data_IF_245190970320
#
_entry.id   IF_245190970320
#
_cell.length_a   1.000
_cell.length_b   1.000
_cell.length_c   1.000
_cell.angle_alpha   90.00
_cell.angle_beta   90.00
_cell.angle_gamma   90.00
#
_symmetry.space_group_name_H-M   'P 1'
#
loop_
_entity.id
_entity.type
_entity.pdbx_description
1 polymer ?
#
# COMPACT_ATOMS: atom_id res chain seq x y z
N UNK A 1 3.11 -25.07 -12.67
CA UNK A 1 4.58 -24.82 -11.90
C UNK A 1 3.48 -23.74 -10.79
N UNK A 2 4.23 -23.54 -9.45
CA UNK A 2 3.99 -23.23 -8.52
C UNK A 2 4.04 -21.77 -9.09
N UNK A 3 3.35 -20.73 -9.01
CA UNK A 3 2.96 -19.26 -9.12
C UNK A 3 3.91 -19.21 -8.09
N UNK A 4 5.38 -19.09 -7.69
CA UNK A 4 6.19 -18.54 -6.65
C UNK A 4 5.87 -16.94 -6.53
N UNK A 5 4.92 -16.69 -5.68
CA UNK A 5 4.38 -14.43 -5.69
C UNK A 5 5.82 -13.98 -5.08
N UNK A 6 7.10 -15.17 -4.21
CA UNK A 6 8.04 -14.43 -3.69
C UNK A 6 9.45 -14.86 -4.51
N UNK A 7 10.18 -14.02 -4.15
CA UNK A 7 11.54 -13.87 -4.82
C UNK A 7 12.11 -15.25 -3.91
N UNK A 8 13.32 -15.72 -5.01
CA UNK A 8 14.17 -16.94 -4.50
C UNK A 8 15.13 -15.90 -3.96
N UNK A 9 16.02 -15.82 -3.17
CA UNK A 9 17.08 -15.02 -2.61
C UNK A 9 18.35 -15.78 -2.27
N UNK A 10 19.57 -16.07 -2.98
CA UNK A 10 20.89 -16.27 -2.48
C UNK A 10 21.51 -15.66 -1.56
N UNK A 11 21.64 -15.76 -0.16
CA UNK A 11 21.83 -14.42 0.62
C UNK A 11 23.68 -14.86 0.58
N UNK A 12 24.51 -14.14 0.37
CA UNK A 12 26.00 -13.41 0.88
C UNK A 12 26.28 -14.84 1.95
N UNK A 13 26.85 -15.12 1.41
CA UNK A 13 27.62 -16.77 2.47
C UNK A 13 27.04 -17.70 2.64
N UNK A 14 26.13 -17.84 1.99
CA UNK A 14 25.13 -19.17 1.85
C UNK A 14 24.88 -19.61 0.40
N UNK A 15 26.12 -19.33 -0.57
CA UNK A 15 26.11 -20.47 -1.66
C UNK A 15 27.19 -20.17 -2.13
N UNK A 16 27.79 -21.24 -3.19
CA UNK A 16 29.13 -21.00 -3.99
C UNK A 16 28.87 -20.42 -5.45
N UNK A 17 29.54 -20.32 -5.82
CA UNK A 17 29.39 -20.23 -7.79
C UNK A 17 29.37 -21.46 -7.99
N UNK A 18 29.17 -22.78 -7.78
CA UNK A 18 28.66 -23.51 -8.15
C UNK A 18 27.14 -23.84 -7.49
N UNK A 19 26.22 -23.40 -6.82
CA UNK A 19 25.19 -23.59 -6.34
C UNK A 19 24.74 -22.31 -7.60
N UNK A 20 25.30 -21.34 -7.40
CA UNK A 20 24.60 -20.13 -8.46
C UNK A 20 24.17 -20.64 -9.84
N UNK A 21 25.54 -21.06 -10.24
CA UNK A 21 25.25 -22.24 -11.55
C UNK A 21 24.61 -23.29 -12.18
N UNK A 22 23.76 -23.44 -11.12
CA UNK A 22 23.38 -24.62 -10.39
C UNK A 22 21.66 -23.99 -10.15
N UNK A 23 22.01 -22.73 -9.94
CA UNK A 23 20.31 -22.41 -9.77
C UNK A 23 19.32 -21.64 -11.05
N UNK A 24 20.64 -20.97 -11.72
CA UNK A 24 20.78 -20.38 -13.22
C UNK A 24 20.15 -21.83 -14.18
N UNK A 25 21.19 -22.80 -13.77
CA UNK A 25 20.45 -24.15 -14.76
C UNK A 25 18.81 -24.34 -14.69
N UNK A 26 18.63 -24.57 -12.92
CA UNK A 26 17.14 -24.62 -13.25
C UNK A 26 16.08 -24.07 -12.91
N UNK A 27 16.11 -22.56 -12.96
CA UNK A 27 15.69 -21.57 -13.37
C UNK A 27 15.32 -21.12 -14.49
N UNK A 28 13.97 -20.54 -14.72
CA UNK A 28 13.94 -19.98 -16.04
C UNK A 28 14.59 -18.70 -16.01
N UNK A 29 15.25 -18.14 -15.99
CA UNK A 29 16.03 -16.70 -16.25
C UNK A 29 16.17 -16.50 -17.98
N UNK A 30 15.04 -15.01 -17.65
CA UNK A 30 15.01 -14.46 -19.06
C UNK A 30 16.13 -13.03 -19.13
N UNK A 31 16.84 -12.66 -17.66
CA UNK A 31 17.47 -11.71 -17.76
C UNK A 31 18.30 -11.66 -16.53
N UNK A 32 19.73 -11.14 -16.56
CA UNK A 32 20.59 -11.35 -15.29
C UNK A 32 21.24 -10.22 -15.68
N UNK A 33 21.06 -9.28 -14.19
CA UNK A 33 21.45 -7.91 -14.47
C UNK A 33 22.48 -7.83 -13.19
N UNK A 34 23.36 -7.23 -12.94
CA UNK A 34 24.42 -7.30 -11.98
C UNK A 34 24.82 -5.96 -11.57
N UNK A 35 24.03 -5.55 -10.46
CA UNK A 35 24.37 -4.33 -10.00
C UNK A 35 25.25 -3.72 -9.05
N UNK A 36 25.10 -4.82 -8.06
CA UNK A 36 26.20 -4.71 -7.11
C UNK A 36 27.43 -3.85 -6.89
N UNK A 37 28.09 -3.56 -7.77
CA UNK A 37 29.59 -2.80 -7.79
C UNK A 37 28.87 -1.35 -7.98
N UNK A 38 27.54 -1.29 -8.58
CA UNK A 38 27.45 -0.11 -8.50
C UNK A 38 26.42 0.30 -7.76
N UNK A 39 25.60 -0.15 -7.04
CA UNK A 39 25.20 -0.32 -5.56
C UNK A 39 26.50 -0.32 -4.35
N UNK A 40 27.66 -1.26 -4.67
CA UNK A 40 28.57 -0.22 -3.91
C UNK A 40 29.15 0.98 -3.80
N UNK A 41 29.50 1.42 -5.06
CA UNK A 41 29.62 3.04 -5.32
C UNK A 41 28.25 3.91 -4.36
N UNK A 42 27.25 3.50 -4.59
CA UNK A 42 26.08 4.23 -4.32
C UNK A 42 26.03 4.22 -2.19
N UNK A 43 26.36 3.27 -2.25
CA UNK A 43 27.06 2.61 -0.39
C UNK A 43 27.87 3.56 -0.01
N UNK A 44 29.05 3.84 -0.67
CA UNK A 44 30.18 4.79 -0.08
C UNK A 44 29.53 5.99 -0.37
N UNK A 45 28.88 6.23 -1.64
CA UNK A 45 28.65 7.72 -0.85
C UNK A 45 27.28 8.30 -0.15
N UNK A 46 26.60 6.82 0.26
CA UNK A 46 25.81 6.88 1.06
C UNK A 46 26.29 7.40 2.95
N UNK A 47 27.62 7.01 3.12
CA UNK A 47 28.12 6.59 4.10
C UNK A 47 29.24 7.76 4.32
N UNK A 48 29.60 8.14 3.17
CA UNK A 48 30.90 8.84 3.10
C UNK A 48 30.43 10.58 2.49
N UNK A 49 29.49 11.13 2.55
CA UNK A 49 28.98 12.15 1.31
C UNK A 49 29.94 13.47 1.91
N UNK A 50 30.74 13.60 2.67
CA UNK A 50 31.78 14.79 2.36
C UNK A 50 33.07 14.30 1.45
N UNK A 51 33.61 13.43 1.46
CA UNK A 51 34.23 12.99 0.36
C UNK A 51 34.12 13.04 -1.33
N UNK A 52 32.79 12.97 -1.46
CA UNK A 52 32.43 13.41 -2.86
C UNK A 52 32.56 15.12 -3.76
N UNK A 53 33.33 15.72 -2.82
CA UNK A 53 33.74 16.59 -3.15
C UNK A 53 35.48 16.68 -3.50
N UNK A 54 36.02 15.99 -2.54
CA UNK A 54 37.34 15.57 -2.55
C UNK A 54 38.15 15.13 -4.28
N UNK A 55 39.32 15.66 -4.59
CA UNK A 55 39.87 15.48 -6.02
C UNK A 55 40.14 13.66 -6.07
N UNK A 56 40.10 13.02 -5.04
CA UNK A 56 40.84 11.94 -5.02
C UNK A 56 39.45 10.65 -4.80
N UNK A 57 38.43 11.05 -4.67
CA UNK A 57 36.78 10.40 -4.33
C UNK A 57 36.75 9.09 -4.94
N UNK A 58 37.14 9.35 -6.84
CA UNK A 58 37.15 7.97 -7.30
C UNK A 58 38.04 7.01 -6.65
N UNK A 59 39.39 7.38 -6.64
CA UNK A 59 40.07 6.61 -6.24
C UNK A 59 39.94 5.70 -4.61
N UNK A 60 39.21 6.34 -3.74
CA UNK A 60 38.40 6.09 -2.55
C UNK A 60 37.58 5.16 -2.66
N UNK A 61 36.27 5.46 -3.45
CA UNK A 61 35.69 4.33 -4.08
C UNK A 61 35.88 3.11 -4.64
N UNK A 62 36.74 3.14 -5.99
CA UNK A 62 37.91 1.71 -5.82
C UNK A 62 38.04 1.26 -4.72
N UNK A 63 38.84 1.70 -4.08
CA UNK A 63 39.60 1.20 -3.11
C UNK A 63 38.79 0.48 -2.28
N UNK A 64 37.25 1.26 -1.60
CA UNK A 64 36.01 1.05 -1.34
C UNK A 64 35.76 -0.87 -1.97
N UNK A 65 35.37 -0.33 -3.06
CA UNK A 65 34.70 -1.97 -3.53
C UNK A 65 35.88 -2.59 -4.39
N UNK A 66 37.15 -2.68 -4.41
CA UNK A 66 37.89 -3.74 -4.12
C UNK A 66 38.06 -4.10 -2.76
N UNK A 67 38.05 -4.12 -1.84
CA UNK A 67 38.03 -3.96 -0.78
C UNK A 67 36.56 -5.09 -0.60
N UNK A 68 35.46 -4.56 -0.80
CA UNK A 68 34.24 -5.46 -0.27
C UNK A 68 33.85 -6.09 -1.85
N UNK A 69 34.91 -6.37 -2.56
CA UNK A 69 34.81 -7.40 -3.33
C UNK A 69 35.67 -8.44 -3.50
N UNK A 70 36.94 -8.57 -2.37
CA UNK A 70 38.15 -8.92 -2.15
C UNK A 70 37.50 -10.36 -1.23
N UNK A 71 37.70 -11.48 -1.50
CA UNK A 71 37.26 -12.73 -0.99
C UNK A 71 37.36 -14.15 -2.24
N UNK A 72 38.62 -14.26 -1.87
CA UNK A 72 38.96 -15.18 -2.96
C UNK A 72 37.64 -16.05 -3.93
N UNK A 73 37.44 -17.51 -3.03
CA UNK A 73 36.64 -18.32 -3.64
C UNK A 73 34.75 -18.20 -3.49
N UNK A 74 34.60 -16.94 -2.97
CA UNK A 74 33.66 -16.54 -2.08
C UNK A 74 32.83 -15.69 -2.71
N UNK A 75 31.43 -16.31 -3.11
CA UNK A 75 30.47 -15.21 -3.76
C UNK A 75 29.91 -14.03 -2.91
N UNK A 76 30.16 -12.68 -3.19
CA UNK A 76 29.75 -11.70 -2.35
C UNK A 76 28.37 -11.05 -3.02
N UNK A 77 27.65 -10.52 -1.98
CA UNK A 77 26.32 -10.15 -2.84
C UNK A 77 25.08 -11.27 -2.54
N UNK A 78 24.05 -10.57 -2.81
CA UNK A 78 23.06 -11.20 -2.80
C UNK A 78 22.27 -11.15 -4.20
N UNK A 79 21.95 -12.59 -4.48
CA UNK A 79 21.38 -12.99 -6.25
C UNK A 79 19.96 -13.04 -5.52
N UNK A 80 19.19 -11.78 -5.75
CA UNK A 80 17.81 -12.07 -6.13
C UNK A 80 16.98 -12.56 -7.54
N UNK A 81 16.02 -13.81 -7.66
CA UNK A 81 15.81 -14.31 -8.82
C UNK A 81 13.85 -13.96 -8.36
N UNK A 82 13.65 -13.56 -9.45
CA UNK A 82 12.34 -13.19 -9.45
C UNK A 82 11.20 -13.93 -10.17
N UNK A 83 10.46 -14.85 -9.16
CA UNK A 83 10.07 -16.05 -10.65
C UNK A 83 9.08 -15.54 -11.49
N UNK A 84 8.03 -14.73 -11.33
CA UNK A 84 7.34 -14.05 -12.45
C UNK A 84 7.57 -13.45 -13.69
N UNK A 85 8.77 -12.91 -13.86
CA UNK A 85 9.41 -12.17 -14.84
C UNK A 85 10.87 -13.01 -15.23
N UNK A 86 11.21 -13.99 -14.13
CA UNK A 86 12.75 -14.63 -14.58
C UNK A 86 14.25 -13.39 -14.59
N UNK A 87 13.69 -12.72 -13.70
CA UNK A 87 14.81 -11.67 -13.73
C UNK A 87 15.93 -12.41 -12.56
N UNK A 88 17.15 -12.21 -12.95
CA UNK A 88 18.18 -12.43 -11.51
C UNK A 88 19.39 -11.04 -11.34
N UNK A 89 19.07 -11.24 -9.96
CA UNK A 89 19.67 -9.67 -9.89
C UNK A 89 20.43 -9.57 -8.99
N UNK A 90 21.91 -9.09 -9.28
CA UNK A 90 22.67 -9.15 -7.96
C UNK A 90 22.55 -7.98 -7.26
N UNK A 91 22.48 -7.62 -6.30
CA UNK A 91 22.33 -6.50 -5.59
C UNK A 91 22.89 -6.62 -4.09
N UNK A 92 23.38 -5.37 -3.44
CA UNK A 92 23.74 -5.35 -1.84
C UNK A 92 22.81 -6.56 -1.06
N UNK A 93 23.47 -6.69 0.47
CA UNK A 93 22.51 -7.30 0.94
C UNK A 93 21.61 -6.42 2.17
N UNK A 94 20.82 -6.93 2.68
CA UNK A 94 19.71 -6.31 3.08
C UNK A 94 19.71 -4.89 3.95
N UNK A 95 20.97 -4.54 4.62
CA UNK A 95 20.75 -3.41 5.64
C UNK A 95 21.34 -2.23 4.58
N UNK A 96 22.42 -2.73 3.84
CA UNK A 96 22.97 -1.87 2.47
C UNK A 96 22.46 -1.34 2.15
N UNK A 97 21.29 -2.66 1.16
CA UNK A 97 20.21 -1.85 0.28
C UNK A 97 19.56 -1.25 0.81
N UNK A 98 18.70 -1.30 1.87
CA UNK A 98 17.55 -0.44 2.87
C UNK A 98 18.46 0.69 2.76
N UNK A 99 19.45 0.84 3.51
CA UNK A 99 20.07 2.11 3.40
C UNK A 99 20.40 2.91 2.34
N UNK A 100 20.87 2.56 1.05
CA UNK A 100 21.13 3.28 -0.01
C UNK A 100 19.95 3.47 -0.65
N UNK A 101 18.92 2.50 -0.28
CA UNK A 101 17.08 2.85 -0.80
C UNK A 101 16.65 4.34 -0.45
N UNK A 102 16.97 3.95 1.10
CA UNK A 102 16.11 5.28 1.97
C UNK A 102 17.34 6.58 2.12
N UNK A 103 18.30 6.47 1.60
CA UNK A 103 19.54 7.83 1.83
C UNK A 103 19.46 8.98 1.91
N UNK A 104 18.14 9.54 0.59
CA UNK A 104 17.78 10.74 0.14
C UNK A 104 16.67 11.29 1.06
N UNK A 105 16.06 10.39 1.55
CA UNK A 105 14.78 10.69 2.58
C UNK A 105 15.95 11.33 4.20
N UNK A 106 16.72 11.33 4.00
CA UNK A 106 17.57 11.63 5.47
C UNK A 106 17.26 13.12 5.89
N UNK A 107 17.30 12.65 7.30
CA UNK A 107 16.77 14.48 7.95
C UNK A 107 15.37 14.84 7.52
N UNK A 108 14.43 14.41 6.40
CA UNK A 108 13.14 14.11 6.66
C UNK A 108 12.66 12.61 7.37
N UNK A 109 13.08 11.85 7.57
CA UNK A 109 13.43 10.82 7.95
C UNK A 109 14.73 10.21 8.62
N UNK A 110 14.96 10.57 9.89
CA UNK A 110 16.17 10.05 10.42
C UNK A 110 16.37 8.35 9.85
N UNK A 111 17.53 8.07 10.10
CA UNK A 111 17.50 6.63 10.31
C UNK A 111 17.30 5.91 11.37
N UNK A 112 16.64 6.55 12.51
CA UNK A 112 16.25 6.12 13.61
C UNK A 112 14.68 5.79 13.16
N UNK A 113 14.24 6.96 12.67
CA UNK A 113 13.10 6.75 12.30
C UNK A 113 12.42 5.88 10.97
N UNK A 114 13.70 5.79 10.07
CA UNK A 114 13.73 4.74 9.16
C UNK A 114 13.53 3.42 10.28
N UNK A 115 13.99 3.25 11.16
CA UNK A 115 14.06 1.73 11.54
C UNK A 115 12.83 1.59 12.44
N UNK A 116 12.38 2.41 12.98
CA UNK A 116 11.42 2.38 13.34
C UNK A 116 9.82 2.17 12.59
N UNK A 117 9.84 2.81 11.27
CA UNK A 117 9.24 2.63 10.82
C UNK A 117 9.22 1.17 9.73
N UNK A 118 10.47 0.79 9.09
CA UNK A 118 10.53 -0.55 8.55
C UNK A 118 9.80 -1.62 9.96
N UNK A 119 9.68 -1.35 11.89
CA UNK A 119 9.33 -2.57 12.39
C UNK A 119 7.84 -1.91 12.74
N UNK A 120 7.41 -1.10 11.45
CA UNK A 120 6.31 -0.75 12.16
C UNK A 120 4.83 -1.45 11.14
N UNK A 121 4.50 -2.87 11.92
CA UNK A 121 3.45 -3.56 10.77
C UNK A 121 2.32 -3.48 10.40
N UNK A 122 2.02 -3.22 9.07
CA UNK A 122 0.77 -2.36 8.40
C UNK A 122 -0.09 -3.60 8.05
N UNK A 123 -1.63 -3.58 8.00
CA UNK A 123 -2.02 -4.49 7.41
C UNK A 123 -3.45 -3.53 6.22
N UNK A 124 -3.32 -4.10 4.73
CA UNK A 124 -4.06 -3.61 3.90
C UNK A 124 -5.07 -4.22 3.69
N UNK A 125 -6.30 -4.11 3.36
CA UNK A 125 -7.84 -4.94 3.03
C UNK A 125 -8.28 -4.64 2.16
N UNK A 126 -8.69 -4.66 0.63
CA UNK A 126 -8.79 -4.74 -0.32
C UNK A 126 -7.32 -3.51 -1.18
N UNK A 127 -7.48 -4.15 -2.32
CA UNK A 127 -6.00 -4.16 -3.28
C UNK A 127 -6.94 -3.25 -4.74
N UNK A 128 -7.89 -2.78 -4.59
CA UNK A 128 -8.18 -1.58 -5.37
C UNK A 128 -7.30 -0.32 -5.35
N UNK A 129 -8.03 0.51 -4.51
CA UNK A 129 -7.30 1.79 -4.01
C UNK A 129 -5.73 1.18 -2.94
N UNK A 130 -6.09 0.16 -2.02
CA UNK A 130 -5.13 -0.23 -0.74
C UNK A 130 -4.18 -0.70 -2.27
N UNK A 131 -4.09 -0.83 -2.91
CA UNK A 131 -2.38 -0.97 -3.98
C UNK A 131 -1.92 -0.17 -3.66
N UNK A 132 -1.72 0.91 -4.20
CA UNK A 132 -1.16 2.37 -3.90
C UNK A 132 -0.48 2.88 -2.67
N UNK A 133 -1.33 2.65 -1.81
CA UNK A 133 -0.82 2.27 -0.12
C UNK A 133 0.34 1.70 -0.01
N UNK A 134 -0.20 0.30 -0.10
CA UNK A 134 1.03 -0.56 -0.15
C UNK A 134 2.04 -0.62 -0.71
N UNK A 135 2.37 -0.44 -2.09
CA UNK A 135 3.30 0.01 -2.70
C UNK A 135 3.97 1.15 -2.10
N UNK A 136 3.28 2.14 -2.02
CA UNK A 136 3.69 3.55 -1.63
C UNK A 136 4.34 3.66 0.06
N UNK A 137 3.65 2.54 1.03
CA UNK A 137 4.85 1.99 2.12
C UNK A 137 6.00 1.33 1.59
N UNK A 138 5.95 0.86 0.61
CA UNK A 138 7.46 -0.22 0.12
C UNK A 138 8.63 1.20 -0.21
N UNK A 139 8.04 1.64 -0.85
CA UNK A 139 8.48 2.76 -1.36
C UNK A 139 9.26 4.01 -0.70
N UNK A 140 8.54 4.01 0.28
CA UNK A 140 8.74 4.71 1.85
C UNK A 140 9.73 4.26 2.66
N UNK A 141 9.72 2.79 2.69
CA UNK A 141 10.43 1.39 3.21
C UNK A 141 9.92 1.51 4.46
N UNK A 142 8.72 1.61 4.77
CA UNK A 142 7.47 1.29 5.96
C UNK A 142 7.07 0.01 6.20
N UNK A 143 6.88 -0.81 6.98
CA UNK A 143 6.53 -2.18 6.88
C UNK A 143 7.07 -3.28 6.33
N UNK A 144 8.21 -3.69 7.01
CA UNK A 144 9.08 -4.36 6.08
C UNK A 144 8.33 -5.75 6.19
N UNK A 145 7.60 -5.99 7.06
CA UNK A 145 6.04 -7.50 7.30
C UNK A 145 5.04 -6.46 6.69
N UNK A 146 4.34 -6.65 5.75
CA UNK A 146 3.01 -6.62 5.30
C UNK A 146 2.26 -7.47 5.31
N UNK A 147 0.61 -7.51 5.57
CA UNK A 147 -0.78 -8.18 5.71
C UNK A 147 -1.19 -7.90 4.65
N UNK A 148 -1.32 -7.99 3.52
CA UNK A 148 -2.45 -8.08 2.95
C UNK A 148 -3.66 -8.88 2.43
N UNK A 149 -5.01 -8.38 2.15
CA UNK A 149 -6.05 -9.34 2.11
C UNK A 149 -7.26 -8.69 0.91
N UNK A 150 -7.10 -9.73 0.11
CA UNK A 150 -7.94 -9.72 -1.22
C UNK A 150 -8.08 -10.85 -1.73
N UNK A 151 -9.48 -10.40 -2.04
CA UNK A 151 -10.12 -11.96 -3.39
C UNK A 151 -9.81 -11.84 -4.47
N UNK A 152 -10.16 -10.40 -5.02
CA UNK A 152 -10.58 -10.47 -6.23
C UNK A 152 -9.59 -10.52 -7.34
N UNK A 153 -9.61 -10.47 -8.30
CA UNK A 153 -8.69 -11.21 -10.17
C UNK A 153 -8.64 -9.60 -11.18
N UNK A 154 -7.34 -9.21 -11.11
CA UNK A 154 -7.38 -8.27 -11.64
C UNK A 154 -8.02 -8.44 -13.30
N UNK A 155 -8.96 -6.77 -13.63
CA UNK A 155 -9.32 -6.61 -15.44
C UNK A 155 -9.11 -5.56 -15.90
N UNK A 156 -9.26 -5.23 -16.99
CA UNK A 156 -8.53 -4.21 -17.78
C UNK A 156 -9.51 -2.95 -16.94
N UNK A 157 -11.04 -2.82 -16.78
CA UNK A 157 -11.36 -2.06 -16.10
C UNK A 157 -10.85 -1.76 -15.14
N UNK A 158 -9.91 -2.54 -14.23
CA UNK A 158 -9.21 -1.97 -13.24
C UNK A 158 -8.06 -0.95 -13.62
N UNK A 159 -7.36 -1.25 -14.94
CA UNK A 159 -5.85 -0.40 -15.31
C UNK A 159 -6.25 1.38 -15.23
N UNK A 160 -7.52 1.68 -15.24
CA UNK A 160 -7.88 3.22 -15.32
C UNK A 160 -7.41 3.76 -13.92
N UNK A 161 -7.07 3.22 -12.30
CA UNK A 161 -6.84 3.69 -11.67
C UNK A 161 -5.64 2.46 -10.46
N UNK A 162 -5.76 1.33 -11.01
CA UNK A 162 -4.98 0.22 -9.92
C UNK A 162 -3.39 0.00 -11.27
N UNK A 163 -2.12 0.49 -10.81
CA UNK A 163 -1.10 0.63 -11.23
C UNK A 163 -0.78 -0.82 -11.79
N UNK A 164 -1.15 -1.72 -12.62
CA UNK A 164 -0.32 -2.96 -13.43
C UNK A 164 -0.45 -2.63 -14.87
N UNK A 165 0.67 -3.69 -15.32
CA UNK A 165 0.73 -3.63 -16.47
C UNK A 165 -0.04 -4.50 -17.27
N UNK A 166 -0.41 -4.87 -18.58
CA UNK A 166 -1.71 -5.27 -19.58
C UNK A 166 -1.25 -6.55 -19.48
N UNK A 167 -0.02 -7.26 -19.37
CA UNK A 167 0.14 -8.70 -19.19
C UNK A 167 0.25 -9.82 -17.83
N UNK A 168 -0.62 -8.45 -17.21
CA UNK A 168 -1.23 -9.27 -15.48
C UNK A 168 -2.79 -9.69 -15.19
N UNK A 169 -3.00 -9.55 -16.64
CA UNK A 169 -4.37 -9.12 -16.56
C UNK A 169 -5.33 -10.87 -16.39
N UNK A 170 -5.99 -11.03 -15.99
CA UNK A 170 -6.83 -12.33 -15.13
C UNK A 170 -6.08 -12.83 -14.30
N UNK A 171 -4.93 -12.31 -13.68
CA UNK A 171 -4.25 -12.24 -11.77
C UNK A 171 -4.65 -12.27 -11.15
N UNK A 172 -4.81 -12.97 -9.77
CA UNK A 172 -5.10 -12.39 -8.77
C UNK A 172 -4.55 -11.03 -8.16
N UNK A 173 -5.42 -10.00 -8.32
CA UNK A 173 -4.69 -8.63 -8.00
C UNK A 173 -4.01 -8.50 -6.31
N UNK A 174 -3.94 -9.53 -6.00
CA UNK A 174 -3.29 -9.87 -4.79
C UNK A 174 -1.66 -10.39 -4.76
N UNK A 175 -1.38 -10.66 -5.79
CA UNK A 175 -0.27 -11.33 -6.49
C UNK A 175 0.70 -9.86 -7.34
N UNK A 176 -0.35 -9.42 -8.05
CA UNK A 176 0.21 -8.34 -8.19
C UNK A 176 0.79 -7.34 -7.46
N UNK A 177 -0.01 -7.00 -6.21
CA UNK A 177 0.71 -6.17 -4.86
C UNK A 177 1.70 -7.08 -4.26
N UNK A 178 1.38 -8.04 -4.30
CA UNK A 178 2.77 -8.46 -3.62
C UNK A 178 4.23 -8.38 -4.36
N UNK A 179 4.06 -8.79 -5.94
CA UNK A 179 5.21 -8.78 -6.44
C UNK A 179 5.80 -7.26 -6.77
N UNK A 180 4.93 -6.25 -6.92
CA UNK A 180 5.31 -4.57 -6.80
C UNK A 180 5.91 -4.31 -5.70
N UNK A 181 5.76 -5.09 -4.50
CA UNK A 181 6.51 -4.81 -3.37
C UNK A 181 7.63 -5.75 -3.07
N UNK A 182 7.99 -6.45 -3.74
CA UNK A 182 9.05 -7.50 -3.97
C UNK A 182 10.18 -6.54 -4.56
N UNK A 183 9.46 -6.32 -6.02
CA UNK A 183 10.48 -5.39 -6.92
C UNK A 183 11.11 -4.13 -6.47
N UNK A 184 10.24 -3.91 -5.24
CA UNK A 184 11.00 -2.48 -4.39
C UNK A 184 11.85 -2.93 -3.24
N UNK A 185 11.49 -4.19 -2.80
CA UNK A 185 11.73 -4.25 -1.61
C UNK A 185 12.07 -5.84 -0.94
N UNK A 186 13.32 -6.43 -2.34
CA UNK A 186 12.82 -7.93 -1.98
C UNK A 186 13.08 -8.85 -0.67
N UNK A 187 13.24 -7.81 0.36
CA UNK A 187 13.72 -8.53 1.59
C UNK A 187 12.40 -8.03 2.41
N UNK A 188 11.22 -7.25 1.68
CA UNK A 188 9.96 -7.78 2.53
C UNK A 188 9.47 -8.89 3.10
N UNK A 189 8.29 -8.97 4.18
CA UNK A 189 8.11 -10.28 4.11
C UNK A 189 6.61 -10.26 3.89
N UNK A 190 5.68 -10.48 2.74
CA UNK A 190 4.07 -10.16 2.85
C UNK A 190 3.55 -11.58 2.93
N UNK A 191 2.59 -11.43 3.96
CA UNK A 191 1.44 -12.31 4.58
C UNK A 191 0.64 -12.04 3.37
N UNK A 192 -0.64 -13.48 2.78
CA UNK A 192 -1.22 -13.21 1.71
C UNK A 192 -2.79 -13.96 2.25
N UNK A 193 -3.27 -12.61 2.86
CA UNK A 193 -4.73 -12.97 2.94
C UNK A 193 -5.58 -13.74 1.73
N UNK A 194 -5.43 -14.40 0.54
CA UNK A 194 -6.00 -14.59 -0.56
C UNK A 194 -7.41 -15.04 -0.92
N UNK A 195 -8.26 -14.90 -0.14
CA UNK A 195 -9.44 -15.25 -0.01
C UNK A 195 -10.14 -14.00 0.77
N UNK A 196 -9.87 -13.23 0.67
CA UNK A 196 -9.75 -11.80 1.76
C UNK A 196 -9.87 -11.97 3.23
N UNK A 197 -10.79 -11.45 4.30
CA UNK A 197 -10.81 -11.21 5.18
C UNK A 197 -12.61 -11.93 5.42
N UNK A 198 -12.60 -12.80 6.42
CA UNK A 198 -13.37 -13.60 6.54
C UNK A 198 -13.97 -13.69 8.39
N UNK A 199 -15.34 -13.90 8.56
CA UNK A 199 -15.43 -13.75 10.20
C UNK A 199 -14.12 -14.68 10.87
N UNK A 200 -13.72 -15.77 10.73
CA UNK A 200 -12.61 -16.87 11.32
C UNK A 200 -11.47 -16.59 10.79
N UNK A 201 -11.16 -15.67 9.28
CA UNK A 201 -9.41 -14.81 9.59
C UNK A 201 -9.59 -13.80 10.10
N UNK A 202 -10.41 -13.31 10.60
CA UNK A 202 -10.32 -11.73 10.73
C UNK A 202 -9.29 -11.56 12.08
N UNK A 203 -9.40 -12.90 12.88
CA UNK A 203 -8.63 -12.46 14.53
C UNK A 203 -7.07 -12.87 13.84
N UNK A 204 -7.06 -13.89 12.93
CA UNK A 204 -5.66 -13.99 12.66
C UNK A 204 -4.63 -12.55 12.06
N UNK A 205 -5.52 -11.89 11.41
CA UNK A 205 -5.29 -10.95 10.76
C UNK A 205 -4.16 -10.08 11.44
N UNK A 206 -5.05 -10.05 12.30
CA UNK A 206 -4.54 -8.88 13.46
C UNK A 206 -3.86 -9.19 14.56
N UNK A 207 -4.14 -10.63 15.31
CA UNK A 207 -3.04 -11.33 16.14
C UNK A 207 -2.16 -12.05 15.80
N UNK A 208 -2.21 -12.79 14.74
CA UNK A 208 -0.98 -13.57 14.08
C UNK A 208 0.26 -13.12 13.80
N UNK A 209 1.46 -13.35 14.78
CA UNK A 209 2.89 -12.69 14.67
C UNK A 209 3.48 -12.49 12.97
N UNK A 210 3.51 -11.22 12.23
CA UNK A 210 3.70 -9.78 13.52
C UNK A 210 2.37 -9.17 13.53
N UNK A 211 1.93 -8.83 14.98
CA UNK A 211 0.84 -8.12 14.92
C UNK A 211 0.95 -6.72 14.34
N UNK A 212 -0.25 -6.53 13.32
CA UNK A 212 -0.05 -4.95 12.61
C UNK A 212 -0.52 -4.27 13.57
N UNK A 213 -0.27 -2.95 13.48
CA UNK A 213 -0.43 -1.62 14.26
C UNK A 213 -0.90 -0.72 13.86
N UNK A 214 -1.57 -0.95 12.70
CA UNK A 214 -2.08 0.17 11.51
C UNK A 214 -3.22 -1.12 10.12
N UNK A 215 -4.25 -0.62 10.39
CA UNK A 215 -4.93 -0.92 9.44
C UNK A 215 -5.69 -0.32 8.37
N UNK A 216 -5.77 -0.59 7.06
CA UNK A 216 -6.42 0.08 5.82
C UNK A 216 -7.35 -0.34 5.47
N UNK A 217 -8.76 -0.01 5.48
CA UNK A 217 -9.59 -0.70 4.97
C UNK A 217 -10.36 0.09 3.94
N UNK A 218 -9.99 -0.66 2.51
CA UNK A 218 -10.10 -0.34 1.46
C UNK A 218 -11.10 -1.78 0.04
N UNK A 219 -12.20 -2.33 1.14
CA UNK A 219 -12.86 -2.89 0.94
C UNK A 219 -14.33 -1.74 0.63
N UNK A 220 -15.33 -2.95 -0.41
CA UNK A 220 -16.78 -2.40 -0.34
C UNK A 220 -17.59 -3.40 0.50
N UNK A 221 -16.77 -4.37 0.81
CA UNK A 221 -17.94 -4.86 1.79
C UNK A 221 -18.40 -4.45 3.24
N UNK A 222 -19.88 -4.03 3.61
CA UNK A 222 -20.16 -2.92 4.66
C UNK A 222 -19.80 -3.95 5.74
N UNK A 223 -20.00 -4.75 5.90
CA UNK A 223 -20.38 -5.65 7.36
C UNK A 223 -18.99 -5.92 7.70
N UNK A 224 -17.94 -6.22 6.53
CA UNK A 224 -16.45 -6.48 6.99
C UNK A 224 -15.89 -5.04 7.42
N UNK A 225 -16.04 -4.08 6.89
CA UNK A 225 -15.70 -3.05 7.25
C UNK A 225 -16.05 -2.32 8.63
N UNK A 226 -17.52 -2.87 9.57
CA UNK A 226 -17.97 -2.91 10.98
C UNK A 226 -17.09 -3.46 11.52
N UNK A 227 -16.67 -5.05 10.88
CA UNK A 227 -16.31 -6.29 11.81
C UNK A 227 -14.41 -5.96 12.27
N UNK A 228 -14.28 -5.03 11.00
CA UNK A 228 -12.72 -4.81 11.15
C UNK A 228 -12.37 -3.36 12.12
N UNK A 229 -13.68 -2.43 12.15
CA UNK A 229 -13.59 -2.00 13.08
C UNK A 229 -13.39 -2.20 15.25
N UNK A 230 -14.78 -2.77 14.82
CA UNK A 230 -14.74 -3.59 16.00
C UNK A 230 -13.67 -4.44 16.60
N UNK A 231 -12.80 -5.10 15.43
CA UNK A 231 -11.62 -5.56 16.30
C UNK A 231 -10.14 -4.96 16.64
N UNK A 232 -10.43 -4.06 15.43
CA UNK A 232 -9.60 -2.91 15.79
C UNK A 232 -9.72 -2.71 16.82
N UNK A 233 -10.63 -1.72 17.07
CA UNK A 233 -11.31 -0.96 18.58
C UNK A 233 -10.79 -1.79 19.36
N UNK A 234 -10.97 -3.29 20.24
CA UNK A 234 -10.71 -4.20 21.24
C UNK A 234 -9.30 -4.10 21.30
N UNK A 235 -8.66 -3.98 19.78
CA UNK A 235 -6.68 -4.77 19.83
C UNK A 235 -6.30 -3.05 20.01
N UNK A 236 -6.83 -2.03 20.14
CA UNK A 236 -6.19 -0.14 20.27
C UNK A 236 -5.30 -0.11 18.66
N UNK A 237 -5.96 -0.98 18.01
CA UNK A 237 -5.54 -0.65 16.37
C UNK A 237 -5.83 0.47 15.32
N UNK A 238 -5.17 1.37 15.39
CA UNK A 238 -5.66 2.54 14.48
C UNK A 238 -6.37 2.07 12.83
N UNK A 239 -7.87 2.74 12.27
CA UNK A 239 -8.03 2.14 11.11
C UNK A 239 -7.45 3.59 10.05
N UNK A 240 -7.21 3.04 8.80
CA UNK A 240 -8.10 4.43 8.05
C UNK A 240 -7.98 4.14 6.90
N UNK A 241 -9.00 5.10 6.23
CA UNK A 241 -9.75 4.92 5.16
C UNK A 241 -9.95 5.76 4.33
N UNK A 242 -9.43 5.72 2.82
CA UNK A 242 -9.25 6.68 1.72
C UNK A 242 -10.47 6.17 0.60
N UNK A 243 -11.21 7.42 0.83
CA UNK A 243 -12.54 7.32 -0.23
C UNK A 243 -12.14 8.46 -1.35
N UNK A 244 -12.22 7.75 -2.80
CA UNK A 244 -12.11 8.30 -4.14
C UNK A 244 -13.26 9.02 -4.44
N UNK A 245 -13.78 10.62 -4.88
CA UNK A 245 -14.96 10.93 -5.18
C UNK A 245 -14.70 11.64 -6.20
N UNK A 246 -14.16 11.39 -7.45
CA UNK A 246 -13.58 11.59 -8.58
C UNK A 246 -12.30 13.02 -8.23
N UNK A 247 -12.29 14.45 -8.55
CA UNK A 247 -11.21 15.23 -8.15
C UNK A 247 -10.90 15.26 -6.88
N UNK A 248 -11.81 14.64 -5.77
CA UNK A 248 -11.42 14.72 -4.33
C UNK A 248 -11.70 13.69 -3.49
N UNK A 249 -11.00 13.47 -2.25
CA UNK A 249 -11.56 12.06 -1.92
C UNK A 249 -11.11 12.30 -0.31
N UNK A 250 -11.68 11.28 0.30
CA UNK A 250 -12.11 11.71 1.87
C UNK A 250 -11.02 10.77 2.52
N UNK A 251 -10.31 11.01 3.78
CA UNK A 251 -9.19 10.21 4.53
C UNK A 251 -10.05 10.35 6.00
N UNK A 252 -10.46 9.27 6.41
CA UNK A 252 -11.05 8.68 7.56
C UNK A 252 -10.22 7.95 8.35
N UNK A 253 -9.55 8.67 9.56
CA UNK A 253 -8.66 8.23 10.40
C UNK A 253 -9.36 7.98 11.70
N UNK A 254 -9.68 6.60 12.08
CA UNK A 254 -9.89 5.96 13.64
C UNK A 254 -8.91 5.78 14.34
N UNK A 255 -8.54 6.47 15.40
CA UNK A 255 -7.28 6.17 16.54
C UNK A 255 -8.13 5.45 17.91
N UNK A 256 -8.43 4.32 17.49
CA UNK A 256 -8.62 3.41 18.48
C UNK A 256 -7.21 3.00 19.61
N UNK A 257 -5.62 3.42 18.90
CA UNK A 257 -4.78 3.44 19.91
C UNK A 257 -4.89 4.43 20.97
N UNK A 258 -5.63 5.40 20.58
CA UNK A 258 -5.47 6.71 21.51
C UNK A 258 -6.99 7.04 22.18
N UNK A 259 -7.90 6.83 21.63
CA UNK A 259 -9.48 6.70 21.73
C UNK A 259 -10.03 5.64 21.84
N UNK A 260 -10.14 4.25 22.80
CA UNK A 260 -10.83 3.32 22.35
C UNK A 260 -12.28 3.06 22.36
N UNK A 261 -13.18 4.35 23.01
CA UNK A 261 -14.22 4.95 23.08
C UNK A 261 -14.79 5.27 21.30
N UNK A 262 -14.19 5.63 20.61
CA UNK A 262 -14.47 6.11 19.72
C UNK A 262 -15.58 5.18 18.78
N UNK A 263 -16.51 6.14 18.64
CA UNK A 263 -17.59 5.30 18.05
C UNK A 263 -16.82 5.19 16.00
N UNK A 264 -17.20 3.95 15.57
CA UNK A 264 -17.17 3.51 14.71
C UNK A 264 -17.52 4.41 13.34
N UNK A 265 -16.62 4.90 12.40
CA UNK A 265 -16.77 5.47 11.73
C UNK A 265 -17.19 7.00 11.79
N UNK A 266 -16.49 7.13 13.20
CA UNK A 266 -16.35 8.76 13.38
C UNK A 266 -17.49 9.13 13.88
N UNK A 267 -18.63 8.32 14.29
CA UNK A 267 -19.69 8.25 14.31
C UNK A 267 -20.80 8.83 13.72
N UNK A 268 -20.34 8.76 12.20
CA UNK A 268 -21.24 9.14 11.48
C UNK A 268 -22.37 8.62 10.87
N UNK A 269 -22.36 7.89 10.97
CA UNK A 269 -23.81 6.29 11.05
C UNK A 269 -24.82 6.33 12.41
N UNK A 270 -24.10 6.51 13.67
CA UNK A 270 -24.91 6.40 14.85
C UNK A 270 -25.06 4.88 15.27
N UNK A 271 -26.03 4.37 15.07
CA UNK A 271 -26.45 2.73 15.53
C UNK A 271 -26.68 2.07 14.04
N UNK A 272 -26.24 2.68 13.35
CA UNK A 272 -26.37 1.73 11.70
C UNK A 272 -25.46 0.49 11.71
N UNK A 273 -24.39 0.71 12.43
CA UNK A 273 -23.37 -0.45 12.31
C UNK A 273 -24.10 -1.73 12.73
N UNK A 274 -24.63 -1.46 14.43
CA UNK A 274 -25.38 -2.31 15.42
C UNK A 274 -25.91 -3.29 14.75
N UNK A 275 -26.50 -2.16 14.24
CA UNK A 275 -28.30 -2.80 13.25
C UNK A 275 -27.43 -3.92 12.06
N UNK A 276 -26.83 -3.36 11.45
CA UNK A 276 -26.54 -4.19 10.25
C UNK A 276 -25.66 -5.47 10.97
N UNK A 277 -24.94 -5.45 12.02
CA UNK A 277 -24.46 -6.65 12.46
C UNK A 277 -26.03 -8.24 13.05
N UNK A 278 -26.68 -7.17 13.05
CA UNK A 278 -28.30 -7.86 13.93
C UNK A 278 -28.71 -8.56 12.95
N UNK A 279 -29.22 -7.99 11.23
CA UNK A 279 -30.05 -8.34 10.60
C UNK A 279 -29.24 -8.22 8.78
N UNK A 280 -29.45 -8.71 8.23
CA UNK A 280 -29.03 -9.16 7.10
C UNK A 280 -29.63 -7.88 6.33
N UNK A 281 -28.52 -7.24 5.52
CA UNK A 281 -28.59 -5.92 4.81
C UNK A 281 -29.08 -6.29 3.36
N UNK A 282 -30.26 -5.70 2.59
CA UNK A 282 -30.40 -5.57 0.89
C UNK A 282 -29.13 -5.03 0.68
N UNK A 283 -28.93 -5.16 -0.89
CA UNK A 283 -27.88 -4.64 -1.60
C UNK A 283 -28.65 -2.92 -1.50
N UNK A 284 -29.87 -2.36 -2.03
CA UNK A 284 -30.51 -1.55 -1.69
C UNK A 284 -29.83 -0.40 0.24
N UNK A 285 -30.03 -1.71 0.74
CA UNK A 285 -29.24 -1.17 2.25
C UNK A 285 -27.87 -0.35 2.58
N UNK A 286 -26.99 -1.62 1.65
CA UNK A 286 -25.68 -1.08 1.43
C UNK A 286 -25.23 0.43 0.66
N UNK A 287 -26.00 0.34 -0.59
CA UNK A 287 -25.71 1.71 -1.24
C UNK A 287 -26.30 2.68 -0.19
N UNK A 288 -27.53 3.18 0.44
CA UNK A 288 -28.03 4.13 1.40
C UNK A 288 -26.79 4.43 2.31
N UNK A 289 -26.41 2.65 3.34
CA UNK A 289 -25.67 3.35 4.22
C UNK A 289 -23.98 3.81 3.71
N UNK A 290 -23.78 3.33 2.04
CA UNK A 290 -22.34 4.02 1.80
C UNK A 290 -22.72 5.55 1.13
N UNK A 291 -23.75 5.85 0.88
CA UNK A 291 -24.14 7.32 0.48
C UNK A 291 -24.41 8.29 1.58
N UNK A 292 -24.94 7.64 2.95
CA UNK A 292 -25.03 7.78 4.41
C UNK A 292 -23.78 8.54 4.96
N UNK A 293 -23.06 7.60 4.70
CA UNK A 293 -21.48 7.42 5.68
C UNK A 293 -20.80 8.44 4.58
N UNK A 294 -20.57 8.32 2.94
CA UNK A 294 -20.23 9.16 2.29
C UNK A 294 -20.44 10.85 2.42
N UNK A 295 -21.36 10.94 2.54
CA UNK A 295 -22.20 12.23 2.72
C UNK A 295 -22.26 13.24 1.08
N UNK A 296 -23.30 12.98 0.57
CA UNK A 296 -23.55 14.07 -0.71
C UNK A 296 -22.88 15.21 -0.90
N UNK A 297 -22.17 15.74 0.22
CA UNK A 297 -22.25 17.26 0.61
C UNK A 297 -20.16 17.52 0.33
N UNK A 298 -20.15 15.74 0.31
CA UNK A 298 -18.41 15.63 -0.16
C UNK A 298 -18.17 15.66 -1.56
N UNK A 299 -19.12 14.81 -2.32
CA UNK A 299 -19.23 14.52 -3.69
C UNK A 299 -19.09 15.76 -4.59
N UNK A 300 -17.88 15.61 -5.27
CA UNK A 300 -18.46 16.99 -6.50
C UNK A 300 -19.59 16.84 -7.47
N UNK A 301 -19.93 17.78 -7.99
CA UNK A 301 -21.15 17.81 -8.55
C UNK A 301 -21.40 17.03 -9.67
N UNK A 302 -19.91 16.77 -10.68
CA UNK A 302 -20.12 15.87 -11.60
C UNK A 302 -20.03 14.50 -11.02
N UNK A 303 -19.46 14.14 -10.10
CA UNK A 303 -19.24 12.90 -9.70
C UNK A 303 -20.75 12.28 -9.27
N UNK A 304 -21.59 13.76 -8.45
CA UNK A 304 -23.14 13.20 -8.17
C UNK A 304 -23.90 12.80 -9.46
N UNK A 305 -23.71 13.02 -10.51
CA UNK A 305 -24.34 12.98 -11.89
C UNK A 305 -24.15 11.87 -12.55
N UNK A 306 -23.05 11.11 -11.83
CA UNK A 306 -22.20 9.69 -12.38
C UNK A 306 -23.44 8.83 -11.88
N UNK A 307 -23.41 9.25 -10.59
CA UNK A 307 -24.27 8.27 -9.27
C UNK A 307 -25.54 8.04 -9.77
N UNK A 308 -26.43 8.88 -10.12
CA UNK A 308 -27.45 9.21 -11.15
C UNK A 308 -27.48 8.04 -12.47
N UNK A 309 -26.37 7.62 -12.83
CA UNK A 309 -26.05 7.50 -14.50
C UNK A 309 -25.48 5.63 -13.95
N UNK A 310 -25.43 5.25 -13.16
CA UNK A 310 -25.11 3.83 -12.65
C UNK A 310 -25.91 2.94 -12.98
N UNK A 311 -25.46 1.59 -13.77
CA UNK A 311 -26.50 0.94 -14.19
C UNK A 311 -27.47 1.24 -15.20
N UNK A 312 -27.36 2.65 -15.85
CA UNK A 312 -28.18 3.05 -17.00
C UNK A 312 -26.72 3.22 -17.92
N UNK A 313 -25.94 4.23 -17.93
CA UNK A 313 -25.12 4.53 -19.03
C UNK A 313 -23.38 4.30 -18.55
N UNK A 314 -23.61 3.85 -17.52
CA UNK A 314 -22.22 3.72 -16.84
C UNK A 314 -22.57 2.72 -15.59
N UNK A 315 -20.76 1.45 -15.16
CA UNK A 315 -21.05 0.26 -14.77
C UNK A 315 -20.99 0.66 -13.18
N UNK A 316 -20.15 1.89 -12.92
CA UNK A 316 -20.12 1.96 -11.51
C UNK A 316 -19.52 3.13 -11.18
N UNK A 317 -19.50 3.72 -9.94
CA UNK A 317 -18.98 4.97 -9.44
C UNK A 317 -17.56 5.15 -10.20
N UNK A 318 -17.10 6.10 -10.78
CA UNK A 318 -15.99 7.08 -11.22
C UNK A 318 -14.35 6.98 -10.43
N UNK A 319 -13.65 6.59 -10.82
CA UNK A 319 -12.42 6.44 -9.59
C UNK A 319 -11.34 7.14 -10.66
N UNK A 320 -10.82 8.34 -10.37
CA UNK A 320 -9.84 8.91 -11.32
C UNK A 320 -8.49 8.13 -10.68
N UNK A 321 -7.20 8.18 -11.47
CA UNK A 321 -6.27 7.71 -10.99
C UNK A 321 -5.08 8.94 -10.39
N UNK A 322 -5.99 10.07 -10.54
CA UNK A 322 -5.23 10.98 -10.08
C UNK A 322 -5.09 11.09 -8.51
N UNK A 323 -6.25 11.18 -8.46
CA UNK A 323 -7.16 11.16 -6.43
C UNK A 323 -6.16 9.93 -6.05
N UNK A 324 -6.94 8.57 -6.90
CA UNK A 324 -6.20 7.38 -5.98
C UNK A 324 -4.67 7.29 -5.95
N UNK A 325 -3.88 7.62 -6.78
CA UNK A 325 -2.51 8.28 -6.50
C UNK A 325 -2.22 9.31 -5.63
N UNK A 326 -3.03 9.66 -5.30
CA UNK A 326 -2.51 10.97 -4.26
C UNK A 326 -3.05 10.85 -2.97
N UNK A 327 -3.97 9.79 -3.14
CA UNK A 327 -4.69 9.63 -1.45
C UNK A 327 -3.42 8.19 -0.85
N UNK A 328 -3.38 7.53 -1.89
CA UNK A 328 -2.05 6.48 -1.46
C UNK A 328 -0.85 6.97 -0.96
N UNK A 329 -0.22 7.90 -1.66
CA UNK A 329 0.90 8.71 -0.92
C UNK A 329 0.44 9.60 0.48
N UNK A 330 -0.74 9.70 0.33
CA UNK A 330 -1.44 10.37 1.86
C UNK A 330 -1.61 9.22 2.95
N UNK A 331 -1.82 8.56 2.60
CA UNK A 331 -1.95 7.20 3.77
C UNK A 331 -0.44 6.26 4.00
N UNK A 332 0.30 6.78 2.82
CA UNK A 332 1.74 6.20 3.72
C UNK A 332 2.22 7.94 4.67
N UNK A 333 1.96 9.04 4.51
CA UNK A 333 2.80 9.89 5.16
C UNK A 333 1.29 9.74 6.74
N UNK A 334 0.53 9.27 6.52
CA UNK A 334 -0.17 9.21 8.09
C UNK A 334 0.54 8.24 8.71
N UNK A 335 0.46 7.17 8.02
CA UNK A 335 1.32 6.05 8.83
C UNK A 335 3.00 6.30 9.48
N UNK A 336 3.51 7.28 8.82
CA UNK A 336 5.01 7.62 8.97
C UNK A 336 4.72 8.90 10.44
N UNK A 337 3.19 9.29 10.59
CA UNK A 337 3.13 10.31 11.43
C UNK A 337 2.74 9.59 12.61
N UNK A 338 1.99 8.48 12.54
CA UNK A 338 1.14 7.66 13.67
C UNK A 338 2.49 7.03 13.88
N UNK A 339 2.95 6.12 13.15
CA UNK A 339 4.59 5.63 13.77
C UNK A 339 5.34 6.16 14.22
N UNK A 340 5.46 7.75 14.54
CA UNK A 340 6.30 8.31 15.28
C UNK A 340 5.49 9.38 16.74
N UNK A 341 4.26 8.96 16.72
CA UNK A 341 4.06 8.70 17.94
C UNK A 341 3.22 10.43 17.66
N UNK A 342 3.38 11.15 16.40
CA UNK A 342 2.66 12.33 16.27
C UNK A 342 1.15 12.78 16.15
N UNK A 343 0.66 13.46 16.69
CA UNK A 343 -0.94 13.36 17.10
C UNK A 343 -1.74 13.64 15.63
N UNK A 344 -1.69 12.58 14.82
CA UNK A 344 -3.09 12.59 14.03
C UNK A 344 -4.03 12.32 14.56
N UNK A 345 -5.13 13.38 14.69
CA UNK A 345 -6.88 13.37 15.36
C UNK A 345 -7.31 12.25 14.45
N UNK A 346 -8.49 11.20 15.18
CA UNK A 346 -9.05 10.76 14.37
C UNK A 346 -10.18 11.95 13.98
N UNK A 347 -10.87 11.72 12.92
CA UNK A 347 -11.91 12.29 12.31
C UNK A 347 -11.98 12.01 10.93
N UNK A 348 -12.93 12.99 9.79
CA UNK A 348 -12.77 12.82 8.30
C UNK A 348 -12.10 14.25 8.18
N UNK A 349 -11.61 13.34 6.84
CA UNK A 349 -11.16 15.18 5.80
C UNK A 349 -11.65 15.06 4.83
N UNK A 350 -11.86 16.20 4.19
CA UNK A 350 -12.00 16.13 2.82
C UNK A 350 -10.83 16.84 2.05
N UNK A 351 -10.23 16.41 0.88
CA UNK A 351 -9.19 16.79 0.22
C UNK A 351 -9.71 16.76 -1.21
N UNK A 352 -9.56 18.58 -1.73
CA UNK A 352 -9.83 18.54 -2.86
C UNK A 352 -9.03 18.92 -3.82
N UNK A 353 -8.89 18.48 -4.65
CA UNK A 353 -7.75 19.40 -6.05
C UNK A 353 -7.76 20.90 -6.32
N UNK A 354 -9.27 20.80 -6.77
CA UNK A 354 -10.02 22.30 -7.07
C UNK A 354 -9.43 23.32 -6.43
N UNK A 355 -10.31 22.77 -4.37
CA UNK A 355 -9.52 24.13 -3.58
C UNK A 355 -8.16 24.25 -3.85
N UNK A 356 -7.37 23.00 -3.70
CA UNK A 356 -5.79 23.57 -3.88
C UNK A 356 -5.22 24.20 -4.78
N UNK A 357 -6.41 24.91 -6.01
CA UNK A 357 -5.57 25.44 -7.12
C UNK A 357 -6.68 26.24 -7.54
N UNK A 358 -7.57 26.60 -6.66
CA UNK A 358 -8.29 28.02 -6.55
C UNK A 358 -9.10 28.01 -8.26
N UNK A 359 -9.63 26.11 -8.60
CA UNK A 359 -10.35 26.10 -9.39
C UNK A 359 -11.85 26.55 -8.73
N UNK A 360 -12.64 26.93 -9.74
CA UNK A 360 -14.59 26.75 -9.51
C UNK A 360 -15.19 25.41 -10.15
N UNK A 361 -15.38 24.95 -9.00
CA UNK A 361 -16.54 23.81 -9.57
C UNK A 361 -17.91 24.26 -10.02
N UNK A 362 -18.43 23.61 -11.61
CA UNK A 362 -20.07 24.16 -11.70
C UNK A 362 -20.66 23.19 -10.95
N UNK A 363 -21.88 24.09 -9.77
CA UNK A 363 -22.54 23.59 -9.26
C UNK A 363 -23.69 24.13 -9.31
N UNK A 364 -24.45 24.37 -10.03
CA UNK A 364 -25.54 24.56 -11.35
C UNK A 364 -26.78 23.59 -11.33
N UNK A 365 -25.59 22.07 -11.12
CA UNK A 365 -27.04 21.01 -10.87
C UNK A 365 -26.84 19.99 -9.65
N UNK A 366 -26.53 20.94 -8.47
CA UNK A 366 -25.77 19.95 -7.72
C UNK A 366 -27.31 19.60 -7.06
N UNK A 367 -27.90 20.64 -6.47
CA UNK A 367 -29.17 20.64 -5.77
C UNK A 367 -29.76 19.72 -6.60
N UNK A 368 -30.14 20.12 -7.91
CA UNK A 368 -31.21 19.05 -8.44
C UNK A 368 -30.75 17.55 -8.40
N UNK A 369 -28.90 16.84 -8.51
CA UNK A 369 -28.71 15.93 -8.59
C UNK A 369 -28.78 15.22 -7.15
N UNK A 370 -28.76 15.97 -6.36
CA UNK A 370 -28.74 15.46 -4.41
C UNK A 370 -30.53 14.95 -4.44
N UNK A 371 -31.20 15.78 -5.09
CA UNK A 371 -32.64 16.04 -5.01
C UNK A 371 -33.14 14.46 -5.09
N UNK A 372 -32.47 14.28 -6.30
CA UNK A 372 -32.92 12.80 -7.44
C UNK A 372 -32.33 11.77 -6.68
N UNK A 373 -31.21 11.72 -6.12
CA UNK A 373 -30.49 10.56 -5.48
C UNK A 373 -30.92 10.40 -4.41
N UNK A 374 -31.84 11.42 -3.28
CA UNK A 374 -32.65 11.09 -2.37
C UNK A 374 -34.01 10.29 -2.61
N UNK A 375 -34.74 10.90 -3.67
CA UNK A 375 -35.72 10.14 -4.17
C UNK A 375 -35.65 8.80 -4.90
N UNK A 376 -33.89 8.93 -5.06
CA UNK A 376 -34.37 7.18 -5.76
C UNK A 376 -33.74 6.17 -4.25
N UNK A 377 -33.37 6.67 -3.21
CA UNK A 377 -32.78 5.90 -2.35
C UNK A 377 -34.53 5.75 -1.25
N UNK A 378 -34.90 6.60 -1.30
CA UNK A 378 -35.90 6.42 -0.44
C UNK A 378 -36.05 7.42 0.76
N UNK A 379 -35.06 8.23 0.60
CA UNK A 379 -34.59 9.50 1.74
C UNK A 379 -35.21 10.64 1.80
#
# INVERSE_FOLDING_TARGET
MSNLIKPLILYEGSYTEADLEAFKSKNKIWKIVDIYKKQLFELFETQNPHLRVEPNFQDKVEEFIIDKTRDGDRVLGNWVYFPWNGFLIHILPEEDYERVRTNRNRNLITEDEQRKLKDFEVGVVGLSVGNNVAVGLAYCGISQTIKLAEYDTLRTSNLNRLRAPLMSMGSPKINLAAQQIYEISPYSKVELFSHGLKKDTLDAFFTESPKIRLVFDEIDDFEMKIRIRHKARELRVPVIMLTNLGDSFLVDVERYDQDPQLEIFNGLLGNVPEEVLKVSITEKDKVKYAIQFVGLDNVPTRALGSLLEINRTIVSRPQLYSTVTISGGVGAYLVRKIAMGENVKSGRRRVSLNEVFDLTEDTSQRTSFIEKIKGVLGA
#
